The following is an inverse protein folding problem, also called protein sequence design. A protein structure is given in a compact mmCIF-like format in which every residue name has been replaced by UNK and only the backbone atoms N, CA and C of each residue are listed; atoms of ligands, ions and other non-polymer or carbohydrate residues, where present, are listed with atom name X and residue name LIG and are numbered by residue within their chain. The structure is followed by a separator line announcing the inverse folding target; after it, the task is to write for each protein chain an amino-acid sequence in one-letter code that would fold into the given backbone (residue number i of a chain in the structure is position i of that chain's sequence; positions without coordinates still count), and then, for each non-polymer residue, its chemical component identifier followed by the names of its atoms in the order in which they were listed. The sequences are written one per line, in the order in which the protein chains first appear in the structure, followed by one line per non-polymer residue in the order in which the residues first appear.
data_IF_762356674801
#
_entry.id   IF_762356674801
#
_cell.length_a   1.000
_cell.length_b   1.000
_cell.length_c   1.000
_cell.angle_alpha   90.00
_cell.angle_beta   90.00
_cell.angle_gamma   90.00
#
_symmetry.space_group_name_H-M   'P 1'
#
loop_
_entity.id
_entity.type
_entity.pdbx_description
1 polymer ?
#
# COMPACT_ATOMS: atom_id res chain seq x y z
N UNK A 1 26.15 -23.21 7.57
CA UNK A 1 27.04 -23.55 6.50
C UNK A 1 25.45 -23.45 5.52
N UNK A 2 26.07 -21.62 4.71
CA UNK A 2 24.35 -21.62 3.98
C UNK A 2 24.67 -22.52 2.96
N UNK A 3 23.61 -23.37 2.09
CA UNK A 3 23.52 -24.09 0.97
C UNK A 3 23.27 -23.57 -0.61
N UNK A 4 24.80 -22.60 -0.81
CA UNK A 4 24.47 -21.43 -1.65
C UNK A 4 23.83 -22.17 -3.19
N UNK A 5 22.47 -22.02 -3.99
CA UNK A 5 22.07 -22.66 -5.16
C UNK A 5 22.32 -21.08 -5.96
N UNK A 6 22.82 -21.41 -7.07
CA UNK A 6 23.81 -20.30 -7.48
C UNK A 6 22.44 -18.97 -8.05
N UNK A 7 21.05 -18.79 -8.02
CA UNK A 7 20.29 -17.62 -7.53
C UNK A 7 20.54 -16.82 -6.64
N UNK A 8 21.21 -16.91 -5.06
CA UNK A 8 21.09 -16.56 -4.29
C UNK A 8 22.23 -15.41 -4.16
N UNK A 9 22.84 -15.32 -5.56
CA UNK A 9 24.21 -13.72 -5.30
C UNK A 9 24.14 -12.63 -5.44
N UNK A 10 22.24 -12.17 -5.17
CA UNK A 10 21.94 -10.52 -5.43
C UNK A 10 21.26 -10.57 -3.83
N UNK A 11 21.58 -10.80 -2.98
CA UNK A 11 20.62 -10.59 -1.39
C UNK A 11 21.20 -11.10 -0.36
N UNK A 12 21.43 -10.35 0.74
CA UNK A 12 22.31 -10.73 1.69
C UNK A 12 21.89 -11.79 2.36
N UNK A 13 22.89 -13.00 3.10
CA UNK A 13 22.40 -14.35 3.35
C UNK A 13 21.89 -14.49 4.86
N UNK A 14 22.62 -12.71 5.28
CA UNK A 14 21.71 -13.07 6.70
C UNK A 14 20.56 -12.34 6.78
N UNK A 15 19.54 -11.95 5.55
CA UNK A 15 18.12 -11.56 5.88
C UNK A 15 17.48 -12.20 5.33
N UNK A 16 16.76 -12.45 6.63
CA UNK A 16 15.44 -13.34 6.53
C UNK A 16 14.20 -12.93 7.39
N UNK A 17 13.35 -13.86 7.65
CA UNK A 17 12.12 -13.23 8.65
C UNK A 17 12.46 -13.39 10.25
N UNK A 18 11.76 -13.15 10.71
CA UNK A 18 11.99 -12.87 12.01
C UNK A 18 12.11 -14.39 13.17
N UNK A 19 12.02 -15.42 12.63
CA UNK A 19 11.39 -16.69 13.59
C UNK A 19 12.43 -17.35 11.96
N UNK A 20 12.82 -17.12 10.76
CA UNK A 20 13.43 -18.25 9.70
C UNK A 20 14.13 -17.35 9.05
N UNK A 21 15.43 -17.90 9.05
CA UNK A 21 16.83 -17.26 8.73
C UNK A 21 17.26 -17.35 7.14
N UNK A 22 16.36 -18.70 6.53
CA UNK A 22 16.35 -19.35 5.20
C UNK A 22 15.42 -18.33 4.07
N UNK A 23 14.06 -18.06 4.68
CA UNK A 23 12.98 -17.06 3.91
C UNK A 23 13.47 -15.36 4.66
N UNK A 24 12.82 -14.65 3.19
CA UNK A 24 12.59 -13.49 3.21
C UNK A 24 12.12 -12.93 2.21
N UNK A 25 11.27 -11.82 2.42
CA UNK A 25 10.82 -10.94 1.80
C UNK A 25 11.57 -10.39 0.59
N UNK A 26 11.07 -10.75 -0.83
CA UNK A 26 11.79 -10.40 -1.99
C UNK A 26 11.97 -8.82 -2.44
N UNK A 27 11.15 -8.34 -1.16
CA UNK A 27 11.22 -6.46 -1.57
C UNK A 27 11.38 -5.97 -0.06
N UNK A 28 11.26 -4.61 0.33
CA UNK A 28 11.42 -4.10 1.11
C UNK A 28 10.08 -4.27 2.25
N UNK A 29 10.61 -4.75 3.14
CA UNK A 29 9.03 -5.55 3.85
C UNK A 29 10.21 -5.22 6.05
N UNK A 30 8.54 -4.76 6.97
CA UNK A 30 9.25 -4.95 8.16
C UNK A 30 9.63 -5.90 8.59
N UNK A 31 9.32 -6.86 7.84
CA UNK A 31 9.18 -8.63 8.38
C UNK A 31 10.68 -9.05 8.11
N UNK A 32 11.24 -8.32 7.00
CA UNK A 32 12.56 -8.59 7.00
C UNK A 32 13.89 -7.96 8.15
N UNK A 33 14.43 -9.16 8.73
CA UNK A 33 15.24 -9.18 10.18
C UNK A 33 16.60 -9.24 9.56
N UNK A 34 17.31 -9.02 10.36
CA UNK A 34 18.89 -8.81 10.31
C UNK A 34 19.45 -10.43 11.42
N UNK A 35 19.79 -11.46 10.68
CA UNK A 35 20.18 -12.48 11.18
C UNK A 35 21.70 -12.46 11.48
N UNK A 36 22.58 -11.61 10.90
CA UNK A 36 23.94 -10.55 11.72
C UNK A 36 23.75 -10.30 12.91
N UNK A 37 22.79 -9.66 13.65
CA UNK A 37 22.23 -8.61 14.11
C UNK A 37 21.76 -9.60 15.57
N UNK A 38 22.57 -9.58 17.00
CA UNK A 38 21.95 -10.02 17.99
C UNK A 38 21.33 -8.83 18.67
N UNK A 39 20.12 -8.50 19.74
CA UNK A 39 19.33 -9.48 19.05
C UNK A 39 18.60 -9.38 17.77
N UNK A 40 17.77 -10.54 17.02
CA UNK A 40 17.36 -10.34 15.73
C UNK A 40 16.12 -9.30 15.65
N UNK A 41 16.72 -8.73 14.72
CA UNK A 41 15.47 -7.11 14.68
C UNK A 41 15.07 -6.65 12.93
N UNK A 42 13.91 -6.50 12.90
CA UNK A 42 13.55 -5.70 11.63
C UNK A 42 14.42 -4.44 11.33
N UNK A 43 14.59 -4.60 10.18
CA UNK A 43 15.79 -3.85 9.42
C UNK A 43 14.83 -2.59 8.69
N UNK A 44 15.37 -1.19 9.07
CA UNK A 44 14.84 -0.22 8.43
C UNK A 44 14.32 0.13 6.57
N UNK A 45 13.38 0.40 6.06
CA UNK A 45 13.28 -0.32 4.74
C UNK A 45 14.11 0.43 3.39
N UNK A 46 14.86 1.51 4.17
CA UNK A 46 15.52 2.49 3.15
C UNK A 46 17.08 1.50 3.29
N UNK A 47 17.09 0.97 4.27
CA UNK A 47 18.62 -0.06 4.39
C UNK A 47 18.09 -1.05 4.03
N UNK A 48 17.23 -1.69 3.77
CA UNK A 48 16.99 -2.97 3.29
C UNK A 48 17.34 -2.89 1.54
N UNK A 49 16.31 -2.03 0.93
CA UNK A 49 16.71 -0.98 -0.44
C UNK A 49 18.60 -1.06 -0.63
N UNK A 50 18.61 -0.09 -0.17
CA UNK A 50 20.15 -0.20 -0.59
C UNK A 50 21.26 -1.16 -0.37
N UNK A 51 20.97 -1.75 0.62
CA UNK A 51 22.18 -3.10 0.63
C UNK A 51 21.19 -4.07 0.72
N UNK A 52 20.29 -4.65 1.73
CA UNK A 52 19.63 -5.85 2.05
C UNK A 52 19.24 -7.14 0.86
N UNK A 53 18.83 -6.44 -0.02
CA UNK A 53 17.97 -6.94 -0.84
C UNK A 53 18.50 -6.74 -2.65
N UNK A 54 20.11 -6.46 -2.50
CA UNK A 54 20.67 -6.61 -3.59
C UNK A 54 22.17 -6.86 -3.38
N UNK A 55 23.39 -7.32 -4.13
CA UNK A 55 24.55 -7.07 -4.59
C UNK A 55 25.64 -6.09 -3.27
N UNK A 56 24.85 -5.00 -3.06
CA UNK A 56 25.46 -3.80 -2.62
C UNK A 56 25.26 -4.65 -0.92
N UNK A 57 24.91 -5.52 -0.74
CA UNK A 57 24.92 -6.10 1.00
C UNK A 57 26.50 -5.95 1.21
N UNK A 58 27.80 -6.94 0.22
CA UNK A 58 28.55 -6.58 0.40
C UNK A 58 29.76 -5.52 0.51
N UNK A 59 28.79 -4.15 0.61
CA UNK A 59 29.61 -3.23 1.24
C UNK A 59 28.74 -2.76 2.19
N UNK A 60 27.77 -3.26 2.64
CA UNK A 60 26.35 -3.05 3.87
C UNK A 60 27.63 -2.68 5.38
N UNK A 61 27.51 -1.75 6.26
CA UNK A 61 28.34 -1.96 7.21
C UNK A 61 27.70 -2.07 7.88
N UNK A 62 26.85 -3.18 8.33
CA UNK A 62 26.19 -4.02 9.14
C UNK A 62 27.00 -5.88 8.94
N UNK A 63 27.15 -5.50 7.76
CA UNK A 63 27.25 -7.04 6.92
C UNK A 63 29.10 -6.75 7.39
N UNK A 64 29.47 -6.25 6.48
CA UNK A 64 31.10 -6.50 6.64
C UNK A 64 31.77 -5.77 8.51
N UNK A 65 30.47 -6.04 9.09
CA UNK A 65 31.29 -5.85 11.03
C UNK A 65 31.25 -7.52 11.22
N UNK A 66 31.60 -7.30 12.77
CA UNK A 66 31.54 -8.48 13.94
C UNK A 66 30.21 -9.07 13.47
N UNK A 67 29.74 -10.53 12.83
CA UNK A 67 28.92 -10.98 13.73
C UNK A 67 28.36 -10.82 15.11
N UNK A 68 26.72 -10.82 15.37
CA UNK A 68 26.37 -10.96 16.55
C UNK A 68 26.35 -9.48 17.08
N UNK A 69 26.98 -8.21 16.71
CA UNK A 69 27.13 -7.17 17.18
C UNK A 69 25.24 -6.34 16.89
N UNK A 70 25.04 -5.47 18.29
CA UNK A 70 24.06 -5.12 18.00
C UNK A 70 23.33 -3.93 17.04
N UNK A 71 22.11 -4.07 16.38
CA UNK A 71 22.11 -4.00 15.09
C UNK A 71 21.63 -1.82 15.44
N UNK A 72 22.16 -1.20 15.01
CA UNK A 72 22.33 0.45 15.01
C UNK A 72 20.82 1.46 14.58
N UNK A 73 20.40 1.56 15.82
CA UNK A 73 19.51 1.96 16.31
C UNK A 73 18.59 3.15 15.04
N UNK A 74 19.21 3.82 14.38
CA UNK A 74 19.10 4.52 13.14
C UNK A 74 18.71 3.35 11.93
N UNK A 75 18.75 1.57 12.31
CA UNK A 75 18.44 1.22 11.20
C UNK A 75 17.58 0.35 11.81
N UNK A 76 16.97 0.32 12.89
CA UNK A 76 15.92 -0.29 13.22
C UNK A 76 14.80 0.14 12.90
N UNK A 77 13.92 -0.70 12.24
CA UNK A 77 12.20 -0.36 11.62
C UNK A 77 11.64 -0.78 13.53
N UNK A 78 10.93 0.90 13.56
CA UNK A 78 9.61 1.22 14.07
C UNK A 78 8.59 1.85 13.36
N UNK A 79 7.57 0.74 13.36
CA UNK A 79 6.13 1.69 13.24
C UNK A 79 6.42 2.97 13.68
N UNK A 80 6.31 4.07 13.30
CA UNK A 80 6.12 5.18 13.73
C UNK A 80 4.81 5.11 14.16
N UNK A 81 4.01 4.12 15.04
CA UNK A 81 2.83 4.10 15.82
C UNK A 81 2.28 5.73 16.11
N UNK A 82 1.55 6.41 15.03
CA UNK A 82 1.16 8.04 15.41
C UNK A 82 0.18 7.59 16.82
N UNK A 83 0.89 7.54 17.54
CA UNK A 83 0.20 7.79 19.14
C UNK A 83 0.60 9.34 18.94
N UNK A 84 -0.87 10.24 18.69
CA UNK A 84 -0.96 10.98 19.22
C UNK A 84 -1.27 11.18 20.61
N UNK A 85 -0.36 11.12 21.46
CA UNK A 85 -0.66 11.48 22.75
C UNK A 85 -1.40 12.72 23.41
N UNK A 86 -2.90 12.11 22.85
CA UNK A 86 -3.86 13.01 23.89
C UNK A 86 -3.41 13.25 25.32
N UNK A 87 -2.46 14.10 25.72
CA UNK A 87 -2.24 14.55 26.54
C UNK A 87 -3.34 13.94 27.80
N UNK A 88 -3.63 13.64 29.14
CA UNK A 88 -4.01 13.60 29.68
C UNK A 88 -5.20 14.69 30.41
N UNK A 89 -4.32 16.07 29.94
CA UNK A 89 -4.75 17.20 30.16
C UNK A 89 -6.19 17.45 28.96
N UNK A 90 -5.85 16.92 27.81
CA UNK A 90 -7.19 16.90 26.98
C UNK A 90 -8.24 15.95 27.24
N UNK A 91 -8.04 14.90 27.53
CA UNK A 91 -8.92 13.62 27.42
C UNK A 91 -10.16 13.99 29.22
N UNK A 92 -9.09 15.09 30.41
CA UNK A 92 -9.55 15.68 31.54
C UNK A 92 -10.81 16.87 30.39
N UNK A 93 -9.86 17.32 30.18
CA UNK A 93 -10.76 18.79 29.83
C UNK A 93 -12.40 18.24 28.65
N UNK A 94 -12.48 16.95 27.71
CA UNK A 94 -13.48 16.33 27.22
C UNK A 94 -14.66 16.24 28.02
N UNK A 95 -14.20 15.27 29.44
CA UNK A 95 -14.63 14.80 30.36
C UNK A 95 -15.51 16.11 31.32
N UNK A 96 -14.63 17.43 32.13
CA UNK A 96 -15.22 18.05 32.14
C UNK A 96 -16.74 19.02 31.25
N UNK A 97 -16.27 19.21 30.14
CA UNK A 97 -17.49 19.61 28.86
C UNK A 97 -18.55 19.18 29.37
N UNK A 98 -18.17 17.11 29.00
CA UNK A 98 -19.33 16.40 28.94
C UNK A 98 -20.09 16.50 30.22
N UNK A 99 -19.26 16.65 31.68
CA UNK A 99 -20.25 17.08 32.67
C UNK A 99 -20.95 18.09 33.05
N UNK A 100 -20.08 19.25 32.40
CA UNK A 100 -21.21 20.57 32.49
C UNK A 100 -22.35 20.70 31.39
N UNK A 101 -22.31 19.71 30.18
CA UNK A 101 -23.45 19.52 29.07
C UNK A 101 -24.80 18.76 29.90
N UNK A 102 -23.81 17.77 30.33
CA UNK A 102 -24.93 16.86 30.97
C UNK A 102 -25.73 17.62 32.17
N UNK A 103 -24.84 18.24 33.20
CA UNK A 103 -25.65 19.20 34.09
C UNK A 103 -26.40 20.21 33.69
N UNK A 104 -26.35 20.77 32.58
CA UNK A 104 -27.04 21.99 32.19
C UNK A 104 -28.17 21.31 31.35
N UNK A 105 -28.38 20.02 30.39
CA UNK A 105 -29.75 19.04 30.33
C UNK A 105 -30.47 18.71 31.90
N UNK A 106 -29.66 18.30 32.77
CA UNK A 106 -30.68 17.77 33.91
C UNK A 106 -31.18 18.88 34.20
N UNK A 107 -30.68 20.52 34.76
CA UNK A 107 -31.42 21.69 35.30
C UNK A 107 -32.51 22.48 34.29
N UNK A 108 -32.50 22.28 32.59
CA UNK A 108 -33.66 22.11 32.29
C UNK A 108 -35.00 21.54 32.05
N UNK A 109 -34.53 20.04 32.42
CA UNK A 109 -35.40 19.04 33.04
C UNK A 109 -36.24 19.08 33.70
N UNK A 110 -35.14 19.53 34.79
CA UNK A 110 -35.66 20.00 36.37
C UNK A 110 -36.91 20.82 36.32
N UNK A 111 -36.39 22.05 35.85
CA UNK A 111 -37.07 23.21 35.65
C UNK A 111 -38.80 23.07 34.91
N UNK A 112 -38.82 21.94 34.10
CA UNK A 112 -40.00 21.82 33.45
C UNK A 112 -40.53 21.10 33.94
N UNK A 113 -40.30 20.27 35.32
CA UNK A 113 -40.98 19.14 36.25
C UNK A 113 -42.01 20.07 37.11
N UNK A 114 -42.07 21.58 36.92
CA UNK A 114 -42.50 22.46 38.14
C UNK A 114 -43.88 22.88 37.87
N UNK A 115 -44.19 22.96 36.80
CA UNK A 115 -45.13 23.81 35.71
C UNK A 115 -46.28 22.77 35.30
N UNK A 116 -46.20 21.43 36.15
CA UNK A 116 -47.34 20.48 35.54
C UNK A 116 -48.12 20.23 37.21
N UNK A 117 -48.11 20.62 38.27
CA UNK A 117 -49.36 21.24 38.73
C UNK A 117 -50.84 21.66 38.73
N UNK A 118 -51.33 21.42 37.94
CA UNK A 118 -52.86 21.85 37.84
C UNK A 118 -53.64 20.21 37.65
N UNK A 119 -54.78 20.19 38.67
CA UNK A 119 -55.36 18.95 38.98
C UNK A 119 -56.59 18.78 37.97
N UNK A 120 -56.90 17.75 37.28
CA UNK A 120 -58.13 17.58 36.48
C UNK A 120 -59.38 17.97 37.50
N UNK A 121 -60.34 18.89 36.90
CA UNK A 121 -61.90 18.79 37.40
C UNK A 121 -62.54 18.66 36.36
N UNK A 122 -63.57 17.81 36.01
CA UNK A 122 -64.84 17.90 35.68
C UNK A 122 -65.36 17.28 33.93
N UNK A 123 -65.40 16.14 33.82
CA UNK A 123 -66.91 15.36 32.99
C UNK A 123 -67.54 16.58 32.01
N UNK A 124 -68.16 15.70 31.13
CA UNK A 124 -69.03 15.61 30.36
C UNK A 124 -68.87 16.10 28.60
N UNK A 125 -68.39 14.80 27.64
CA UNK A 125 -69.93 14.03 26.78
C UNK A 125 -69.69 15.39 25.86
N UNK A 126 -70.02 15.36 24.29
CA UNK A 126 -71.04 13.90 23.85
C UNK A 126 -70.68 14.40 22.10
N UNK A 127 -70.66 13.27 21.34
CA UNK A 127 -70.86 13.21 19.96
C UNK A 127 -70.01 13.07 19.21
N UNK A 128 -69.19 13.28 17.85
CA UNK A 128 -69.99 12.25 17.06
C UNK A 128 -68.88 11.94 15.87
N UNK A 129 -69.99 10.81 15.20
CA UNK A 129 -69.74 10.13 13.84
C UNK A 129 -68.41 9.77 13.42
N UNK A 130 -68.22 8.26 12.95
CA UNK A 130 -67.96 7.26 11.54
C UNK A 130 -66.36 8.06 11.17
N UNK A 131 -66.45 7.12 10.13
CA UNK A 131 -66.53 6.29 9.39
C UNK A 131 -65.67 5.17 9.25
N UNK A 132 -66.22 4.29 8.82
CA UNK A 132 -65.71 2.73 8.38
C UNK A 132 -64.07 2.58 7.08
N UNK A 133 -62.99 1.96 7.07
CA UNK A 133 -62.51 1.20 6.44
C UNK A 133 -61.23 0.44 6.99
N UNK A 134 -61.69 -1.01 6.28
CA UNK A 134 -61.30 -2.38 6.43
C UNK A 134 -59.73 -1.79 6.63
N UNK A 135 -58.04 -2.29 6.75
CA UNK A 135 -58.17 -3.96 5.94
C UNK A 135 -56.80 -4.54 7.33
N UNK A 136 -58.13 -6.45 7.68
CA UNK A 136 -56.94 -6.82 8.15
C UNK A 136 -55.89 -7.53 7.42
N UNK A 137 -54.40 -7.68 8.12
CA UNK A 137 -53.85 -8.83 7.87
C UNK A 137 -53.38 -9.26 8.74
N UNK A 138 -53.65 -10.28 9.85
CA UNK A 138 -52.79 -11.60 10.33
C UNK A 138 -51.76 -11.80 10.02
N UNK A 139 -50.45 -11.78 10.55
CA UNK A 139 -49.79 -13.09 10.85
C UNK A 139 -48.81 -12.96 11.75
N UNK A 140 -48.86 -13.77 13.28
CA UNK A 140 -48.30 -13.74 13.94
C UNK A 140 -46.70 -14.88 13.83
N UNK A 141 -46.07 -14.18 14.21
CA UNK A 141 -44.41 -14.83 14.26
C UNK A 141 -44.54 -16.14 15.52
N UNK A 142 -44.33 -17.13 15.42
CA UNK A 142 -43.88 -17.80 16.55
C UNK A 142 -42.43 -18.26 17.14
N UNK A 143 -42.25 -17.96 18.44
CA UNK A 143 -41.36 -17.88 19.52
C UNK A 143 -40.66 -19.83 19.24
N UNK A 144 -39.73 -20.02 18.98
CA UNK A 144 -39.38 -21.38 19.21
C UNK A 144 -37.99 -21.34 20.13
N UNK A 145 -37.31 -21.42 21.16
CA UNK A 145 -36.83 -21.81 22.15
C UNK A 145 -36.40 -23.42 22.11
N UNK A 146 -35.00 -23.90 21.73
CA UNK A 146 -34.63 -25.12 22.03
C UNK A 146 -33.26 -24.96 22.25
N UNK A 147 -33.27 -25.87 23.63
CA UNK A 147 -31.75 -26.20 24.16
C UNK A 147 -31.09 -27.26 24.30
N UNK A 148 -29.99 -27.58 24.37
CA UNK A 148 -29.21 -29.21 24.46
C UNK A 148 -28.95 -29.90 23.72
N UNK A 149 -27.80 -30.29 23.36
CA UNK A 149 -26.99 -31.61 24.08
C UNK A 149 -26.12 -31.64 23.40
N UNK A 150 -24.79 -31.86 24.50
CA UNK A 150 -23.33 -32.38 24.24
C UNK A 150 -23.08 -33.95 24.03
N UNK A 151 -22.38 -34.06 23.49
CA UNK A 151 -21.67 -35.73 23.58
C UNK A 151 -20.10 -35.65 22.41
N UNK A 152 -19.11 -35.47 22.91
CA UNK A 152 -18.19 -36.45 22.96
C UNK A 152 -17.88 -37.07 21.50
N UNK A 153 -16.63 -36.71 21.08
CA UNK A 153 -15.42 -37.98 21.23
C UNK A 153 -14.46 -36.99 20.87
N UNK A 154 -13.28 -37.83 20.98
CA UNK A 154 -11.62 -37.56 21.39
C UNK A 154 -11.22 -38.37 19.64
N UNK A 155 -10.57 -37.38 19.09
CA UNK A 155 -9.53 -38.48 18.20
C UNK A 155 -7.76 -38.00 18.42
N UNK A 156 -7.37 -38.71 19.01
CA UNK A 156 -5.53 -38.19 19.66
C UNK A 156 -5.01 -39.08 18.33
N UNK A 157 -4.40 -38.63 17.38
CA UNK A 157 -3.49 -39.18 16.83
C UNK A 157 -1.76 -38.90 17.00
N UNK A 158 -1.44 -40.19 17.60
CA UNK A 158 0.27 -39.97 17.93
C UNK A 158 0.85 -40.28 16.80
N UNK A 159 1.19 -39.32 16.08
CA UNK A 159 2.51 -39.88 15.29
C UNK A 159 3.41 -39.95 15.73
N UNK A 160 4.33 -41.23 15.17
CA UNK A 160 5.57 -42.12 15.37
C UNK A 160 6.55 -41.46 15.14
N UNK A 161 7.56 -41.07 16.09
CA UNK A 161 9.20 -41.20 15.85
C UNK A 161 9.86 -41.92 15.01
N UNK A 162 10.30 -41.52 13.90
CA UNK A 162 10.97 -42.05 13.24
C UNK A 162 12.54 -41.91 12.83
N UNK A 163 13.49 -42.62 13.63
CA UNK A 163 15.00 -42.31 13.65
C UNK A 163 15.70 -41.92 12.45
N UNK A 164 16.33 -41.10 11.80
CA UNK A 164 17.36 -40.60 11.02
C UNK A 164 18.33 -41.64 10.64
N UNK A 165 18.67 -42.03 9.94
CA UNK A 165 20.73 -42.64 9.89
C UNK A 165 21.44 -41.97 9.55
N UNK A 166 22.26 -42.04 10.59
CA UNK A 166 23.90 -40.96 10.45
C UNK A 166 24.47 -41.34 8.96
N UNK A 167 24.14 -39.98 8.53
CA UNK A 167 25.13 -40.14 7.38
C UNK A 167 26.66 -39.54 7.49
N UNK A 168 27.75 -40.49 7.03
CA UNK A 168 28.94 -40.46 7.06
C UNK A 168 29.39 -39.59 5.96
N UNK A 169 30.23 -38.44 6.41
CA UNK A 169 31.12 -37.76 5.24
C UNK A 169 32.05 -38.18 4.50
N UNK A 170 31.52 -38.10 3.05
CA UNK A 170 32.93 -38.70 2.35
C UNK A 170 33.70 -37.38 2.09
N UNK A 171 34.98 -37.12 2.50
CA UNK A 171 35.67 -36.03 1.67
C UNK A 171 36.03 -36.51 0.09
N UNK A 172 35.58 -35.31 -0.27
CA UNK A 172 35.40 -35.54 -2.18
C UNK A 172 36.64 -34.38 -2.20
N UNK A 173 37.73 -35.10 -3.22
CA UNK A 173 38.94 -33.90 -3.59
C UNK A 173 38.35 -32.52 -4.27
N UNK A 174 38.57 -31.62 -4.03
CA UNK A 174 38.49 -29.90 -4.49
C UNK A 174 39.34 -30.05 -5.62
N UNK A 175 38.50 -29.54 -7.01
CA UNK A 175 39.00 -29.01 -7.95
C UNK A 175 39.70 -27.60 -7.71
N UNK A 176 41.55 -27.51 -8.11
CA UNK A 176 41.94 -26.30 -8.27
C UNK A 176 41.72 -25.43 -9.15
N UNK A 177 40.51 -24.93 -9.36
CA UNK A 177 40.76 -23.34 -10.19
C UNK A 177 42.00 -22.51 -10.72
N UNK A 178 42.40 -22.92 -11.92
CA UNK A 178 43.67 -22.59 -12.70
C UNK A 178 42.89 -21.08 -13.44
N UNK A 179 43.62 -19.95 -13.06
CA UNK A 179 43.05 -18.17 -13.19
C UNK A 179 44.25 -18.57 -14.84
N UNK A 180 43.50 -18.68 -15.71
CA UNK A 180 44.27 -18.37 -17.48
C UNK A 180 43.64 -16.79 -17.62
N UNK A 181 44.56 -15.95 -17.70
CA UNK A 181 44.11 -14.49 -18.18
C UNK A 181 44.14 -14.84 -20.04
N UNK A 182 43.30 -13.75 -20.39
CA UNK A 182 42.90 -13.74 -21.82
C UNK A 182 43.83 -12.36 -21.91
N UNK A 183 44.90 -12.94 -22.91
CA UNK A 183 45.97 -11.47 -23.41
C UNK A 183 45.56 -11.40 -24.84
N UNK A 184 44.85 -9.96 -25.18
CA UNK A 184 44.39 -9.85 -26.18
C UNK A 184 45.13 -8.85 -26.85
N UNK A 185 45.75 -9.56 -27.90
CA UNK A 185 46.52 -8.84 -29.13
C UNK A 185 46.11 -8.19 -30.03
N UNK A 186 46.36 -6.87 -29.82
CA UNK A 186 45.45 -5.89 -30.88
C UNK A 186 46.62 -5.51 -32.27
N UNK A 187 45.69 -6.24 -32.96
CA UNK A 187 46.33 -6.09 -34.49
C UNK A 187 45.62 -4.89 -35.05
N UNK A 188 46.42 -3.84 -35.71
CA UNK A 188 45.91 -2.27 -36.08
C UNK A 188 45.74 -2.73 -37.56
N UNK A 189 44.55 -2.65 -38.26
CA UNK A 189 44.56 -2.76 -39.78
C UNK A 189 44.19 -1.61 -39.95
N UNK A 190 44.58 -0.90 -40.42
CA UNK A 190 44.61 0.43 -41.23
C UNK A 190 43.61 0.15 -42.00
N UNK A 191 42.21 0.79 -42.64
CA UNK A 191 41.33 0.40 -43.31
C UNK A 191 41.11 1.95 -43.54
N UNK A 192 41.37 2.82 -44.50
CA UNK A 192 40.58 4.47 -44.78
C UNK A 192 38.98 4.81 -44.93
N UNK A 193 38.74 5.96 -44.22
CA UNK A 193 37.61 6.31 -44.17
C UNK A 193 36.34 6.44 -45.36
N UNK A 194 35.62 5.99 -45.19
CA UNK A 194 34.40 6.11 -45.96
C UNK A 194 33.57 6.19 -44.95
N UNK A 195 33.16 8.08 -45.56
CA UNK A 195 32.17 8.79 -44.57
C UNK A 195 30.74 7.95 -44.64
N UNK A 196 30.14 7.68 -43.84
CA UNK A 196 28.60 7.64 -43.46
C UNK A 196 28.22 9.14 -43.71
N UNK A 197 27.47 9.41 -44.89
CA UNK A 197 26.15 10.58 -45.16
C UNK A 197 25.20 10.10 -44.15
N UNK A 198 25.19 10.82 -42.90
CA UNK A 198 23.72 10.40 -42.33
C UNK A 198 22.63 11.42 -42.77
N UNK A 199 22.49 10.78 -43.59
CA UNK A 199 20.77 11.75 -44.39
C UNK A 199 19.62 11.45 -42.91
N UNK A 200 19.57 12.22 -41.87
CA UNK A 200 18.55 12.25 -40.81
C UNK A 200 17.86 12.81 -41.44
N UNK A 201 16.70 11.97 -41.66
CA UNK A 201 15.10 12.34 -42.42
C UNK A 201 14.89 12.90 -41.23
N UNK A 202 14.27 13.85 -41.07
CA UNK A 202 13.38 14.80 -40.02
C UNK A 202 12.10 13.74 -39.49
N UNK A 203 12.54 12.86 -38.41
CA UNK A 203 11.44 12.29 -37.86
C UNK A 203 10.44 13.32 -37.20
N UNK A 204 9.32 13.49 -37.24
CA UNK A 204 7.98 14.79 -37.24
C UNK A 204 8.32 14.14 -36.08
N UNK A 205 8.63 15.26 -34.84
CA UNK A 205 8.25 15.07 -33.68
C UNK A 205 6.48 15.51 -33.27
N UNK A 206 5.91 14.50 -33.47
CA UNK A 206 4.69 14.64 -32.85
C UNK A 206 4.47 14.73 -31.59
N UNK A 207 3.80 15.95 -30.70
CA UNK A 207 3.97 16.47 -29.65
C UNK A 207 3.00 15.47 -28.37
N UNK A 208 3.74 14.71 -28.03
CA UNK A 208 2.94 13.26 -27.13
C UNK A 208 1.83 14.31 -26.33
N UNK A 209 0.70 13.32 -26.22
CA UNK A 209 -0.46 13.62 -25.75
C UNK A 209 -0.87 14.28 -24.68
N UNK A 210 -1.46 15.01 -24.27
CA UNK A 210 -1.03 15.57 -22.91
C UNK A 210 -1.44 14.07 -21.42
N UNK A 211 -2.14 13.63 -22.15
CA UNK A 211 -2.61 12.37 -21.61
C UNK A 211 -1.88 10.57 -21.58
N UNK A 212 -0.64 10.75 -22.06
CA UNK A 212 0.13 9.54 -22.51
C UNK A 212 0.78 9.44 -21.07
N UNK A 213 1.42 8.11 -20.95
CA UNK A 213 2.04 7.53 -19.79
C UNK A 213 3.46 8.51 -19.61
N UNK A 214 3.99 9.20 -18.44
CA UNK A 214 5.04 9.71 -17.68
C UNK A 214 4.58 11.46 -18.16
N UNK A 215 3.30 11.70 -18.82
CA UNK A 215 3.26 13.25 -19.13
C UNK A 215 2.32 13.38 -17.22
N UNK A 216 2.88 14.25 -17.18
CA UNK A 216 2.41 15.35 -15.89
C UNK A 216 0.89 15.57 -16.15
N UNK A 217 0.28 15.53 -15.18
CA UNK A 217 -1.50 15.78 -15.42
C UNK A 217 -1.78 16.21 -13.93
N UNK A 218 -2.62 17.12 -14.54
CA UNK A 218 -3.48 17.67 -13.16
C UNK A 218 -3.85 19.33 -12.53
N UNK A 219 -4.27 19.64 -11.91
CA UNK A 219 -4.28 20.95 -11.82
C UNK A 219 -4.13 21.52 -10.22
N UNK A 220 -3.12 21.71 -10.38
CA UNK A 220 -2.60 22.06 -8.28
C UNK A 220 -1.71 21.01 -7.91
N UNK A 221 -1.77 19.70 -7.53
CA UNK A 221 -0.97 18.58 -6.85
C UNK A 221 -0.73 17.95 -8.77
N UNK A 222 0.51 17.95 -9.26
CA UNK A 222 1.18 17.20 -10.54
C UNK A 222 1.30 15.85 -9.92
N UNK A 223 0.73 14.96 -11.17
CA UNK A 223 0.81 13.39 -11.19
C UNK A 223 1.49 12.73 -12.29
N UNK A 224 2.10 11.95 -12.30
CA UNK A 224 2.49 10.96 -13.47
C UNK A 224 1.66 9.59 -13.49
N UNK A 225 1.49 9.26 -14.53
CA UNK A 225 0.96 8.45 -14.59
C UNK A 225 2.06 7.05 -14.91
N UNK A 226 2.90 6.19 -15.10
CA UNK A 226 3.88 5.38 -15.34
C UNK A 226 3.92 4.38 -15.08
N UNK A 227 4.43 3.26 -16.16
CA UNK A 227 4.20 2.25 -15.89
C UNK A 227 5.74 1.71 -15.48
N UNK A 228 5.96 0.63 -14.57
CA UNK A 228 6.86 0.46 -13.86
C UNK A 228 7.81 -0.51 -14.53
N UNK A 229 9.28 -0.34 -15.15
CA UNK A 229 9.64 -1.09 -15.89
C UNK A 229 10.78 -2.13 -15.13
N UNK A 230 11.37 -2.98 -15.84
CA UNK A 230 12.58 -3.75 -15.03
C UNK A 230 13.86 -3.23 -14.65
N UNK A 231 13.75 -3.23 -13.12
CA UNK A 231 14.47 -2.58 -11.94
C UNK A 231 14.25 -1.63 -11.11
N UNK A 232 12.93 -1.38 -11.52
CA UNK A 232 12.41 -0.27 -10.48
C UNK A 232 11.31 -0.84 -9.30
N UNK A 233 11.67 -0.17 -8.50
CA UNK A 233 10.88 -0.22 -7.16
C UNK A 233 10.55 1.27 -6.20
N UNK A 234 9.23 1.50 -5.63
CA UNK A 234 8.86 2.32 -5.32
C UNK A 234 9.53 3.95 -4.62
N UNK A 235 10.72 2.87 -3.84
CA UNK A 235 11.34 3.70 -3.42
C UNK A 235 12.68 4.11 -4.75
N UNK A 236 12.98 3.93 -5.38
CA UNK A 236 14.04 4.35 -6.35
C UNK A 236 12.47 5.45 -7.43
N UNK A 237 11.44 5.20 -7.59
CA UNK A 237 10.82 6.04 -8.53
C UNK A 237 10.64 6.99 -7.42
N UNK A 238 10.27 7.39 -5.95
CA UNK A 238 9.64 8.27 -4.52
C UNK A 238 11.51 9.05 -4.81
N UNK A 239 12.38 8.42 -5.01
CA UNK A 239 14.17 9.68 -5.13
C UNK A 239 13.61 10.15 -6.17
N UNK A 240 13.77 9.39 -7.76
CA UNK A 240 13.41 10.08 -8.78
C UNK A 240 12.22 11.34 -9.36
N UNK A 241 11.08 10.93 -8.43
CA UNK A 241 10.45 12.29 -8.43
C UNK A 241 10.30 13.27 -7.28
N UNK A 242 11.05 13.47 -6.75
CA UNK A 242 11.13 14.29 -5.46
C UNK A 242 9.98 13.89 -4.58
N UNK A 243 9.63 13.00 -4.48
CA UNK A 243 8.50 12.63 -3.66
C UNK A 243 8.72 11.36 -2.64
N UNK A 244 7.82 10.47 -1.62
CA UNK A 244 7.80 9.81 -0.72
C UNK A 244 7.12 8.17 -1.38
N UNK A 245 7.64 7.36 -0.53
CA UNK A 245 7.40 5.88 -0.72
C UNK A 245 5.91 6.19 -0.04
N UNK A 246 5.19 6.81 0.69
CA UNK A 246 3.84 7.09 1.89
C UNK A 246 2.97 7.55 0.48
N UNK A 247 3.45 8.66 0.19
CA UNK A 247 2.89 9.47 -1.06
C UNK A 247 2.72 8.26 -2.56
N UNK A 248 3.11 8.07 -2.44
CA UNK A 248 3.03 6.77 -3.85
C UNK A 248 2.37 5.94 -2.69
N UNK A 249 2.12 5.60 -2.04
CA UNK A 249 1.08 4.49 -1.46
C UNK A 249 -0.40 4.84 -1.47
N UNK A 250 -0.49 6.38 -0.83
CA UNK A 250 -1.52 6.85 -0.51
C UNK A 250 -2.34 7.53 -1.27
N UNK A 251 -1.47 7.78 -2.76
CA UNK A 251 -2.34 7.87 -3.86
C UNK A 251 -2.86 6.76 -4.45
N UNK A 252 -2.04 5.61 -5.09
CA UNK A 252 -2.46 4.38 -5.30
C UNK A 252 -3.26 3.85 -4.85
N UNK A 253 -4.86 3.51 -5.40
CA UNK A 253 -5.77 2.71 -4.95
C UNK A 253 -5.82 1.47 -5.13
N UNK A 254 -5.79 0.47 -3.90
CA UNK A 254 -4.75 -0.90 -3.61
C UNK A 254 -3.93 -1.16 -4.45
N UNK A 255 -2.95 -0.20 -4.03
CA UNK A 255 -1.55 -0.54 -4.85
C UNK A 255 -0.81 -2.05 -3.92
N UNK A 256 -0.95 -3.01 -4.76
CA UNK A 256 -0.21 -4.22 -4.66
C UNK A 256 1.38 -4.08 -4.32
N UNK A 257 1.94 -4.52 -3.34
CA UNK A 257 3.24 -4.38 -3.00
C UNK A 257 3.57 -5.98 -2.53
N UNK A 258 4.93 -6.35 -3.72
CA UNK A 258 5.68 -5.70 -4.27
C UNK A 258 4.95 -5.29 -5.82
N UNK A 259 5.40 -3.77 -6.11
CA UNK A 259 4.72 -3.58 -7.60
C UNK A 259 5.73 -4.75 -8.46
N UNK A 260 4.78 -4.50 -9.67
CA UNK A 260 5.39 -5.86 -10.74
C UNK A 260 5.67 -5.16 -11.97
N UNK A 261 6.57 -5.82 -12.95
CA UNK A 261 6.92 -5.30 -14.55
C UNK A 261 5.91 -4.96 -15.05
N UNK A 262 5.57 -3.85 -15.51
CA UNK A 262 3.97 -3.40 -16.23
C UNK A 262 3.03 -3.11 -15.43
N UNK A 263 3.64 -3.13 -14.49
CA UNK A 263 1.97 -2.34 -12.91
C UNK A 263 1.95 -0.89 -13.53
N UNK A 264 0.89 -0.36 -13.88
CA UNK A 264 0.90 0.78 -14.23
C UNK A 264 0.05 1.51 -12.76
N UNK A 265 1.10 2.65 -12.59
CA UNK A 265 0.61 3.58 -10.89
C UNK A 265 1.12 4.94 -11.19
N UNK A 266 0.41 5.95 -9.95
CA UNK A 266 0.37 7.03 -9.90
C UNK A 266 1.62 7.66 -9.27
N UNK A 267 2.36 8.65 -9.80
CA UNK A 267 3.22 8.92 -8.87
C UNK A 267 3.20 10.52 -8.34
N UNK A 268 2.77 10.74 -7.34
CA UNK A 268 2.93 12.42 -7.01
C UNK A 268 4.29 13.27 -7.23
N UNK A 269 4.16 14.02 -8.11
CA UNK A 269 5.49 14.73 -8.11
C UNK A 269 5.50 15.77 -7.04
N UNK A 270 6.93 16.07 -6.48
CA UNK A 270 7.79 17.02 -5.81
C UNK A 270 6.64 16.67 -4.16
N UNK A 271 6.24 16.26 -4.02
CA UNK A 271 5.16 16.08 -2.80
C UNK A 271 5.31 14.92 -1.80
N UNK A 272 6.23 15.20 -0.99
CA UNK A 272 6.88 14.12 0.36
C UNK A 272 5.83 13.40 1.15
N UNK A 273 4.54 14.60 1.67
CA UNK A 273 3.71 14.18 2.44
C UNK A 273 2.59 13.83 2.10
N UNK A 274 1.54 12.99 2.98
CA UNK A 274 0.55 12.54 2.56
C UNK A 274 -0.99 13.30 2.67
N UNK A 275 -0.81 14.42 3.27
CA UNK A 275 -2.00 14.87 3.39
C UNK A 275 -2.41 15.99 2.20
N UNK A 276 -3.90 16.02 1.95
CA UNK A 276 -4.59 16.40 0.90
C UNK A 276 -4.15 15.87 -0.37
N UNK A 277 -3.65 14.46 -0.48
CA UNK A 277 -3.51 13.61 -1.44
C UNK A 277 -5.14 12.62 -1.69
N UNK A 278 -5.47 12.74 -2.84
CA UNK A 278 -6.50 11.61 -2.94
C UNK A 278 -6.03 10.59 -3.68
N UNK A 279 -7.40 9.45 -3.44
CA UNK A 279 -6.88 8.27 -3.93
C UNK A 279 -6.86 8.28 -5.29
N UNK A 280 -6.19 7.49 -6.03
CA UNK A 280 -6.67 7.23 -7.52
C UNK A 280 -6.47 6.00 -8.20
N UNK A 281 -7.01 5.47 -9.25
CA UNK A 281 -6.95 4.57 -9.69
C UNK A 281 -6.33 4.48 -11.61
N UNK A 282 -5.19 4.45 -11.70
CA UNK A 282 -4.92 4.68 -13.48
C UNK A 282 -5.61 3.77 -14.53
N UNK A 283 -6.10 4.48 -14.94
CA UNK A 283 -7.49 4.03 -16.42
C UNK A 283 -7.17 4.41 -18.01
N UNK A 284 -6.70 3.47 -18.70
CA UNK A 284 -6.29 4.02 -20.30
C UNK A 284 -8.15 3.87 -20.93
N UNK A 285 -8.55 4.54 -21.63
CA UNK A 285 -9.32 4.97 -22.11
C UNK A 285 -9.31 3.79 -23.19
N UNK A 286 -10.35 3.07 -23.63
CA UNK A 286 -10.61 2.24 -25.05
C UNK A 286 -11.45 2.61 -25.69
N UNK A 287 -12.70 3.69 -25.51
CA UNK A 287 -13.28 4.22 -26.81
C UNK A 287 -12.84 4.80 -27.20
N UNK A 288 -12.91 4.96 -29.00
CA UNK A 288 -12.03 5.51 -29.83
C UNK A 288 -12.57 7.21 -29.19
N UNK A 289 -13.22 7.71 -29.28
CA UNK A 289 -13.86 9.39 -28.53
C UNK A 289 -14.79 8.67 -28.01
N UNK A 290 -14.86 9.36 -26.48
CA UNK A 290 -15.53 9.38 -25.23
C UNK A 290 -15.62 10.99 -24.95
N UNK A 291 -16.75 11.68 -23.92
CA UNK A 291 -16.60 12.87 -23.26
C UNK A 291 -16.28 12.75 -21.93
N UNK A 292 -15.08 13.46 -21.36
CA UNK A 292 -15.14 13.18 -20.21
C UNK A 292 -16.34 12.99 -19.03
N UNK A 293 -17.36 13.76 -19.33
CA UNK A 293 -18.91 13.57 -18.49
C UNK A 293 -19.13 11.98 -18.72
N UNK A 294 -19.43 11.36 -20.07
CA UNK A 294 -20.08 10.49 -20.39
C UNK A 294 -18.87 9.09 -19.59
N UNK A 295 -17.74 9.25 -19.71
CA UNK A 295 -16.52 8.60 -19.29
C UNK A 295 -16.35 8.50 -17.35
N UNK A 296 -16.34 9.18 -16.98
CA UNK A 296 -16.77 10.09 -15.24
C UNK A 296 -18.18 9.46 -14.67
N UNK A 297 -19.22 8.85 -15.62
CA UNK A 297 -20.84 8.65 -15.41
C UNK A 297 -20.16 6.92 -15.47
N UNK A 298 -19.54 6.39 -16.21
CA UNK A 298 -19.50 5.04 -16.63
C UNK A 298 -18.48 4.23 -15.52
N UNK A 299 -17.23 5.19 -15.42
CA UNK A 299 -16.62 4.76 -13.97
C UNK A 299 -17.53 4.82 -12.84
N UNK A 300 -18.75 5.59 -12.46
CA UNK A 300 -18.90 5.70 -11.27
C UNK A 300 -17.77 7.14 -10.35
N UNK A 301 -17.60 7.71 -10.81
CA UNK A 301 -17.01 8.72 -10.01
C UNK A 301 -17.62 10.37 -10.18
N UNK A 302 -17.42 11.09 -9.01
CA UNK A 302 -17.81 12.73 -9.16
C UNK A 302 -16.95 12.94 -11.03
N UNK A 303 -17.80 13.48 -11.83
CA UNK A 303 -17.26 14.27 -12.91
C UNK A 303 -16.69 15.84 -12.51
N UNK A 304 -16.89 16.09 -11.96
CA UNK A 304 -16.12 17.51 -11.41
C UNK A 304 -15.15 17.52 -10.95
N UNK A 305 -14.64 16.57 -9.87
CA UNK A 305 -13.30 16.35 -9.30
C UNK A 305 -12.52 15.66 -10.63
N UNK A 306 -13.07 14.15 -11.23
CA UNK A 306 -12.58 13.62 -12.11
C UNK A 306 -12.41 14.54 -13.57
N UNK A 307 -12.62 15.88 -14.15
CA UNK A 307 -12.73 16.52 -14.97
C UNK A 307 -11.28 17.71 -14.37
N UNK A 308 -11.33 18.03 -13.09
CA UNK A 308 -10.58 18.61 -12.07
C UNK A 308 -8.83 18.03 -12.09
N UNK A 309 -9.13 16.60 -11.95
CA UNK A 309 -7.84 16.05 -11.69
C UNK A 309 -6.31 15.56 -12.72
N UNK A 310 -7.55 15.72 -13.78
CA UNK A 310 -7.33 15.19 -15.37
C UNK A 310 -7.07 16.50 -16.16
N UNK A 311 -7.21 17.93 -15.56
CA UNK A 311 -7.10 19.15 -16.08
C UNK A 311 -8.06 19.21 -17.62
N UNK A 312 -9.42 18.48 -17.49
CA UNK A 312 -10.30 18.70 -18.65
C UNK A 312 -10.82 19.63 -18.49
N UNK A 313 -11.89 20.06 -19.58
CA UNK A 313 -13.09 20.91 -19.53
C UNK A 313 -14.27 20.32 -19.90
N UNK A 314 -15.44 20.81 -19.61
CA UNK A 314 -16.61 21.04 -20.39
C UNK A 314 -16.75 20.60 -21.64
N UNK A 315 -17.21 19.28 -22.27
CA UNK A 315 -17.01 18.50 -23.52
C UNK A 315 -15.50 18.50 -24.16
N UNK A 316 -14.84 18.34 -23.49
CA UNK A 316 -13.37 17.54 -23.66
C UNK A 316 -13.69 16.17 -24.21
N UNK A 317 -12.98 15.70 -24.87
CA UNK A 317 -12.93 14.58 -25.21
C UNK A 317 -11.51 13.63 -25.57
N UNK A 318 -11.52 12.60 -25.17
CA UNK A 318 -10.89 11.43 -24.45
C UNK A 318 -10.81 10.37 -26.12
N UNK A 319 -9.33 10.06 -25.96
CA UNK A 319 -9.43 8.82 -27.22
C UNK A 319 -9.03 7.92 -26.54
N UNK A 320 -8.97 7.27 -27.64
CA UNK A 320 -8.48 5.51 -27.02
C UNK A 320 -7.01 5.38 -27.20
N UNK A 321 -6.67 4.81 -25.63
CA UNK A 321 -5.09 4.62 -25.06
C UNK A 321 -4.80 5.81 -24.27
N UNK A 322 -5.50 7.03 -24.33
CA UNK A 322 -5.50 8.54 -23.26
C UNK A 322 -5.44 7.45 -21.80
N UNK A 323 -4.57 7.80 -20.95
CA UNK A 323 -3.98 7.21 -19.39
C UNK A 323 -4.46 8.86 -18.96
N UNK A 324 -5.71 8.19 -17.61
CA UNK A 324 -6.00 9.57 -16.63
C UNK A 324 -6.49 9.01 -15.62
N UNK A 325 -6.34 9.99 -14.47
CA UNK A 325 -6.89 9.24 -12.98
C UNK A 325 -7.81 9.36 -12.67
N UNK A 326 -8.51 8.04 -12.35
CA UNK A 326 -9.63 7.87 -11.74
C UNK A 326 -9.76 8.45 -10.39
N UNK A 327 -10.65 9.28 -9.52
CA UNK A 327 -10.59 9.15 -8.00
C UNK A 327 -11.86 7.94 -7.41
N UNK A 328 -11.26 7.75 -6.46
CA UNK A 328 -12.00 6.36 -5.35
C UNK A 328 -12.16 6.91 -3.97
#
# INVERSE_FOLDING_TARGET
MAKTTSDQINTCPFLGLNNDNTSHMAFTSPENCCHHCKPIVPIKLEHQNDYCLDTNFLTCPVYTDQEGRRMPPDLIYSEKAGSMRIGRRLLWAGLILAGIAAATLLFFMFENAEQSGNSPSNLISINSIQTLTAIANSSSLPTSTAALTATDSINIISNTETAFPAITATVSPFPTLTLTSPTSNVTQTNTAPVSPSLTASPTSMQTPSPHSLDVPVGRGQLFIIHKVINGENLSTLADTHSTSLEAIMAVNYQLNVPIKIDAVIIIPLQKKDTQGLSIFEPYQVTATQITAEALANELDTDSLLFKYVNDLKDGDLLHQGDWILVPR
#
